data_IF_879372252226
#
_entry.id   IF_879372252226
#
_cell.length_a   1.000
_cell.length_b   1.000
_cell.length_c   1.000
_cell.angle_alpha   90.00
_cell.angle_beta   90.00
_cell.angle_gamma   90.00
#
_symmetry.space_group_name_H-M   'P 1'
#
loop_
_entity.id
_entity.type
_entity.pdbx_description
1 polymer ?
#
# COMPACT_ATOMS: atom_id res chain seq x y z
N UNK A 1 -15.53 -35.94 -31.13
CA UNK A 1 -16.54 -35.22 -31.20
C UNK A 1 -16.57 -34.31 -29.79
N UNK A 2 -15.97 -33.00 -30.36
CA UNK A 2 -16.35 -31.70 -30.44
C UNK A 2 -17.52 -31.00 -29.56
N UNK A 3 -16.97 -29.81 -29.22
CA UNK A 3 -17.84 -29.22 -28.06
C UNK A 3 -16.88 -28.21 -27.39
N UNK A 4 -16.58 -27.02 -28.09
CA UNK A 4 -15.98 -26.23 -27.88
C UNK A 4 -17.21 -25.24 -27.65
N UNK A 5 -17.23 -24.57 -26.08
CA UNK A 5 -18.02 -23.03 -26.41
C UNK A 5 -17.05 -22.26 -25.57
N UNK A 6 -16.40 -21.04 -26.22
CA UNK A 6 -16.03 -20.00 -26.03
C UNK A 6 -17.34 -18.78 -25.31
N UNK A 7 -16.93 -18.35 -24.18
CA UNK A 7 -17.83 -17.74 -23.44
C UNK A 7 -17.27 -16.45 -23.39
N UNK A 8 -16.70 -15.35 -24.13
CA UNK A 8 -16.40 -13.92 -24.37
C UNK A 8 -17.44 -13.01 -23.31
N UNK A 9 -16.93 -12.76 -22.01
CA UNK A 9 -17.08 -11.58 -21.60
C UNK A 9 -17.00 -10.05 -22.51
N UNK A 10 -18.17 -9.63 -22.66
CA UNK A 10 -18.44 -8.05 -23.37
C UNK A 10 -18.30 -7.46 -22.26
N UNK A 11 -18.07 -6.64 -21.98
CA UNK A 11 -18.07 -5.27 -21.34
C UNK A 11 -19.70 -4.56 -21.76
N UNK A 12 -20.74 -3.93 -20.79
CA UNK A 12 -22.14 -3.80 -21.40
C UNK A 12 -21.55 -1.87 -21.06
N UNK A 13 -21.41 -1.43 -21.99
CA UNK A 13 -21.69 0.38 -22.20
C UNK A 13 -22.91 0.61 -21.80
N UNK A 14 -23.23 0.76 -20.88
CA UNK A 14 -24.88 1.11 -20.77
C UNK A 14 -24.69 2.61 -21.65
N UNK A 15 -24.96 2.85 -22.73
CA UNK A 15 -25.78 4.21 -23.49
C UNK A 15 -26.90 4.79 -23.18
N UNK A 16 -26.76 5.86 -22.41
CA UNK A 16 -27.99 6.33 -22.36
C UNK A 16 -28.26 7.05 -23.39
N UNK A 17 -29.35 6.66 -24.53
CA UNK A 17 -30.29 7.27 -25.42
C UNK A 17 -31.26 8.29 -24.55
N UNK A 18 -30.93 9.60 -25.18
CA UNK A 18 -31.52 10.75 -24.39
C UNK A 18 -32.37 10.73 -26.13
N UNK A 19 -33.92 10.56 -25.57
CA UNK A 19 -35.17 10.86 -26.65
C UNK A 19 -34.86 12.43 -26.60
N UNK A 20 -35.00 12.94 -28.08
CA UNK A 20 -34.92 14.24 -28.67
C UNK A 20 -36.38 14.07 -28.83
N UNK A 21 -37.37 14.48 -28.69
CA UNK A 21 -38.47 14.84 -29.69
C UNK A 21 -38.57 15.96 -30.55
N UNK A 22 -39.18 16.03 -31.48
CA UNK A 22 -39.04 16.69 -32.44
C UNK A 22 -40.18 18.23 -32.01
N UNK A 23 -39.64 19.52 -31.84
CA UNK A 23 -39.97 20.53 -31.59
C UNK A 23 -40.83 21.32 -33.14
N UNK A 24 -42.30 20.82 -32.97
CA UNK A 24 -42.89 21.60 -34.39
C UNK A 24 -42.99 23.02 -34.48
N UNK A 25 -42.20 23.32 -35.86
CA UNK A 25 -42.45 24.84 -36.68
C UNK A 25 -43.62 25.80 -36.42
N UNK A 26 -43.82 26.74 -35.81
CA UNK A 26 -44.79 27.70 -35.74
C UNK A 26 -45.19 28.30 -37.08
N UNK A 27 -46.05 28.52 -37.58
CA UNK A 27 -46.57 29.77 -38.83
C UNK A 27 -46.36 31.04 -38.72
N UNK A 28 -46.39 31.50 -39.86
CA UNK A 28 -45.84 32.84 -39.46
C UNK A 28 -46.58 33.91 -39.85
N UNK A 29 -46.96 34.99 -39.05
CA UNK A 29 -48.14 35.80 -39.01
C UNK A 29 -48.11 36.61 -37.86
N UNK A 30 -48.05 38.06 -38.38
CA UNK A 30 -48.12 38.99 -37.79
C UNK A 30 -46.72 40.28 -36.52
N UNK A 31 -45.92 40.63 -37.56
CA UNK A 31 -45.35 42.04 -36.87
C UNK A 31 -46.29 42.88 -36.34
N UNK A 32 -46.00 43.10 -34.63
CA UNK A 32 -46.91 44.52 -34.35
C UNK A 32 -45.41 45.05 -33.45
N UNK A 33 -44.89 45.89 -33.65
CA UNK A 33 -43.99 47.12 -33.02
C UNK A 33 -44.34 47.42 -31.69
N UNK A 34 -43.60 47.18 -30.72
CA UNK A 34 -44.06 47.78 -29.25
C UNK A 34 -42.89 48.42 -28.75
N UNK A 35 -42.30 49.30 -29.20
CA UNK A 35 -41.15 49.82 -28.52
C UNK A 35 -41.51 50.52 -27.11
N UNK A 36 -40.73 49.49 -26.17
CA UNK A 36 -40.79 49.82 -24.85
C UNK A 36 -39.09 49.51 -24.47
N UNK A 37 -38.99 50.72 -24.21
CA UNK A 37 -37.52 50.82 -23.46
C UNK A 37 -37.60 49.90 -22.04
N UNK A 38 -36.62 49.47 -21.85
CA UNK A 38 -36.49 48.54 -20.66
C UNK A 38 -35.10 49.07 -20.40
N UNK A 39 -34.74 49.59 -18.69
CA UNK A 39 -33.99 50.43 -18.26
C UNK A 39 -32.60 49.25 -17.69
N UNK A 40 -31.26 50.04 -18.85
CA UNK A 40 -30.23 49.22 -18.55
C UNK A 40 -29.36 49.55 -16.96
N UNK A 41 -30.09 48.65 -16.12
CA UNK A 41 -29.66 48.69 -14.82
C UNK A 41 -29.61 47.90 -14.02
N UNK A 42 -29.44 46.23 -14.39
CA UNK A 42 -29.21 45.56 -13.48
C UNK A 42 -28.14 43.75 -14.08
N UNK A 43 -27.68 44.16 -14.73
CA UNK A 43 -25.86 43.59 -15.62
C UNK A 43 -25.21 43.22 -14.30
N UNK A 44 -24.73 44.01 -13.68
CA UNK A 44 -23.85 43.82 -12.49
C UNK A 44 -24.14 43.25 -11.15
N UNK A 45 -24.98 42.94 -10.93
CA UNK A 45 -25.39 41.50 -10.02
C UNK A 45 -26.21 40.10 -10.19
N UNK A 46 -26.46 40.06 -11.15
CA UNK A 46 -26.45 38.77 -11.16
C UNK A 46 -25.05 38.10 -11.40
N UNK A 47 -23.97 38.41 -11.91
CA UNK A 47 -22.93 37.69 -12.78
C UNK A 47 -22.31 37.69 -11.64
N UNK A 48 -21.88 38.72 -10.69
CA UNK A 48 -21.43 37.84 -9.33
C UNK A 48 -21.91 36.72 -8.94
N UNK A 49 -23.16 37.01 -8.28
CA UNK A 49 -23.46 35.51 -7.66
C UNK A 49 -23.23 34.04 -8.56
N UNK A 50 -23.36 34.29 -9.61
CA UNK A 50 -23.14 33.09 -10.85
C UNK A 50 -21.82 33.01 -10.78
N UNK A 51 -20.37 33.91 -10.34
CA UNK A 51 -19.13 33.29 -9.85
C UNK A 51 -18.25 33.34 -8.37
N UNK A 52 -19.43 33.00 -7.11
CA UNK A 52 -19.04 32.54 -6.19
C UNK A 52 -19.33 31.00 -5.61
N UNK A 53 -18.33 30.29 -5.73
CA UNK A 53 -18.08 28.82 -5.87
C UNK A 53 -19.13 28.21 -4.25
N UNK A 54 -18.71 29.14 -3.29
CA UNK A 54 -20.32 28.43 -2.36
C UNK A 54 -21.15 28.99 -2.19
N UNK A 55 -21.37 29.48 -2.67
CA UNK A 55 -23.24 29.68 -2.84
C UNK A 55 -23.88 28.98 -4.16
N UNK A 56 -23.03 28.47 -5.27
CA UNK A 56 -23.65 27.64 -5.89
C UNK A 56 -23.18 25.95 -5.27
N UNK A 57 -22.95 25.56 -4.04
CA UNK A 57 -22.27 24.91 -4.14
C UNK A 57 -23.61 24.71 -2.55
N UNK A 58 -23.62 25.63 -2.44
CA UNK A 58 -25.01 25.80 -0.84
C UNK A 58 -26.48 25.49 -1.96
N UNK A 59 -26.49 25.95 -3.32
CA UNK A 59 -27.49 25.89 -3.53
C UNK A 59 -27.93 24.40 -4.29
N UNK A 60 -26.98 23.90 -4.66
CA UNK A 60 -26.74 22.38 -5.14
C UNK A 60 -27.50 21.64 -4.07
N UNK A 61 -26.98 22.05 -2.71
CA UNK A 61 -27.14 21.03 -1.46
C UNK A 61 -28.65 21.18 -1.53
N UNK A 62 -28.99 22.50 -1.28
CA UNK A 62 -30.62 22.42 -1.13
C UNK A 62 -31.69 21.94 -1.78
N UNK A 63 -31.11 22.00 -3.26
CA UNK A 63 -32.30 21.06 -3.95
C UNK A 63 -32.15 19.82 -4.14
N UNK A 64 -30.76 19.41 -3.76
CA UNK A 64 -30.74 17.81 -3.33
C UNK A 64 -31.72 17.40 -2.15
N UNK A 65 -31.51 18.54 -1.23
CA UNK A 65 -32.47 18.58 0.18
C UNK A 65 -33.76 18.32 0.04
N UNK A 66 -34.20 19.32 -1.13
CA UNK A 66 -35.65 19.52 -1.19
C UNK A 66 -36.04 18.61 -2.19
N UNK A 67 -35.84 18.25 -3.20
CA UNK A 67 -36.09 18.05 -4.50
C UNK A 67 -35.96 16.29 -4.57
N UNK A 68 -34.55 15.54 -4.10
CA UNK A 68 -34.30 14.12 -4.33
C UNK A 68 -35.32 13.37 -3.96
N UNK A 69 -35.71 12.33 -4.50
CA UNK A 69 -36.85 11.37 -4.14
C UNK A 69 -36.52 10.79 -3.23
N UNK A 70 -35.64 10.08 -2.58
CA UNK A 70 -35.39 9.77 -1.27
C UNK A 70 -34.99 10.44 -0.08
N UNK A 71 -35.42 10.45 1.17
CA UNK A 71 -34.64 11.68 2.01
C UNK A 71 -32.80 10.87 2.28
N UNK A 72 -32.22 11.88 2.11
CA UNK A 72 -30.52 12.04 2.24
C UNK A 72 -30.45 12.82 3.50
N UNK A 73 -29.63 11.87 4.41
CA UNK A 73 -28.56 12.71 5.57
C UNK A 73 -28.03 13.86 4.86
N UNK A 74 -27.86 15.31 5.71
CA UNK A 74 -26.87 16.11 5.45
C UNK A 74 -25.68 16.16 5.29
N UNK A 75 -25.48 15.31 6.45
CA UNK A 75 -23.72 15.12 6.70
C UNK A 75 -23.18 14.11 6.24
N UNK A 76 -24.33 13.01 5.37
CA UNK A 76 -23.43 12.03 4.64
C UNK A 76 -23.20 12.81 2.98
N UNK A 77 -24.19 13.88 2.22
CA UNK A 77 -23.73 14.36 1.28
C UNK A 77 -22.45 15.66 1.19
N UNK A 78 -22.44 16.00 2.63
CA UNK A 78 -21.17 16.91 3.54
C UNK A 78 -19.72 15.96 3.30
N UNK A 79 -19.66 15.15 3.70
CA UNK A 79 -18.62 13.72 3.44
C UNK A 79 -18.22 13.39 2.50
N UNK A 80 -19.40 12.76 1.41
CA UNK A 80 -19.53 12.79 0.00
C UNK A 80 -18.34 13.95 -0.79
N UNK A 81 -19.15 15.20 -0.70
CA UNK A 81 -18.90 16.01 -1.54
C UNK A 81 -16.93 16.42 -0.98
N UNK A 82 -17.04 16.87 0.06
CA UNK A 82 -15.22 16.68 1.12
C UNK A 82 -14.80 15.69 0.28
N UNK A 83 -14.73 14.24 0.42
CA UNK A 83 -14.25 13.10 -0.41
C UNK A 83 -14.00 13.25 -1.62
N UNK A 84 -15.01 13.86 -2.49
CA UNK A 84 -15.03 13.66 -4.04
C UNK A 84 -13.71 14.84 -3.97
N UNK A 85 -13.67 16.13 -3.54
CA UNK A 85 -13.03 17.39 -3.30
C UNK A 85 -11.44 16.71 -3.32
N UNK A 86 -11.03 16.02 -1.88
CA UNK A 86 -9.69 15.31 -1.81
C UNK A 86 -9.64 14.51 -2.73
N UNK A 87 -10.28 13.61 -3.33
CA UNK A 87 -9.68 12.56 -4.49
C UNK A 87 -9.52 13.16 -5.37
N UNK A 88 -9.96 14.35 -5.77
CA UNK A 88 -9.69 15.01 -7.39
C UNK A 88 -7.70 15.46 -7.53
N UNK A 89 -7.16 15.51 -6.31
CA UNK A 89 -5.86 15.96 -5.73
C UNK A 89 -4.97 14.77 -6.27
N UNK A 90 -4.94 13.35 -5.73
CA UNK A 90 -4.22 12.46 -5.77
C UNK A 90 -4.25 11.19 -5.84
N UNK A 91 -3.86 10.18 -5.50
CA UNK A 91 -4.71 8.65 -5.34
C UNK A 91 -4.52 8.81 -3.93
N UNK A 92 -3.84 9.18 -3.23
CA UNK A 92 -3.31 8.99 -1.90
C UNK A 92 -4.25 9.72 -0.64
N UNK A 93 -4.48 11.10 -1.34
CA UNK A 93 -4.76 11.85 -0.08
C UNK A 93 -6.64 11.60 -0.20
N UNK A 94 -6.91 11.30 1.14
CA UNK A 94 -8.71 10.74 1.32
C UNK A 94 -8.82 11.46 2.27
N UNK A 95 -10.68 11.76 2.28
CA UNK A 95 -11.34 11.93 3.85
C UNK A 95 -11.64 10.84 4.50
N UNK A 96 -11.31 10.56 5.69
CA UNK A 96 -11.89 9.65 6.29
C UNK A 96 -12.76 9.92 7.21
N UNK A 97 -13.69 9.21 7.21
CA UNK A 97 -15.18 9.96 7.95
C UNK A 97 -14.36 8.72 9.57
N UNK A 98 -15.57 9.27 10.60
CA UNK A 98 -14.79 8.79 11.83
C UNK A 98 -14.35 7.11 11.92
N UNK A 99 -15.01 6.08 11.36
CA UNK A 99 -14.94 4.85 11.38
C UNK A 99 -13.82 4.49 10.46
N UNK A 100 -13.45 4.97 9.32
CA UNK A 100 -12.71 5.01 8.58
C UNK A 100 -10.91 5.53 9.43
N UNK A 101 -11.51 6.32 9.85
CA UNK A 101 -10.31 6.57 10.49
C UNK A 101 -9.78 5.95 11.85
N UNK A 102 -10.64 5.71 12.49
CA UNK A 102 -10.71 4.81 13.40
C UNK A 102 -9.88 3.04 13.42
N UNK A 103 -10.76 2.68 12.03
CA UNK A 103 -9.68 1.35 10.70
C UNK A 103 -8.32 1.75 10.76
N UNK A 104 -7.89 3.45 10.13
CA UNK A 104 -6.95 3.63 9.35
C UNK A 104 -5.62 3.46 11.13
N UNK A 105 -6.36 3.89 12.27
CA UNK A 105 -5.41 3.87 13.36
C UNK A 105 -5.35 2.30 14.16
N UNK A 106 -6.17 1.50 13.94
CA UNK A 106 -6.11 0.52 13.64
C UNK A 106 -5.05 -0.28 13.27
N UNK A 107 -4.98 0.13 11.56
CA UNK A 107 -4.39 -0.68 10.65
C UNK A 107 -2.69 -0.16 11.13
N UNK A 108 -2.57 1.44 11.52
CA UNK A 108 -1.24 1.86 11.63
C UNK A 108 -0.65 1.34 13.07
N UNK A 109 -1.05 1.02 14.29
CA UNK A 109 -0.70 0.61 15.25
C UNK A 109 -0.64 -0.99 15.14
N UNK A 110 -0.54 -1.79 13.77
CA UNK A 110 -0.29 -3.14 13.93
C UNK A 110 -1.35 -3.89 14.31
N UNK A 111 -2.33 -3.69 15.40
CA UNK A 111 -2.95 -4.56 16.34
C UNK A 111 -4.29 -4.21 15.96
N UNK A 112 -5.00 -5.16 14.96
CA UNK A 112 -6.65 -5.34 15.05
C UNK A 112 -7.39 -6.76 15.43
N UNK A 113 -8.78 -6.32 16.05
CA UNK A 113 -9.32 -7.35 16.24
C UNK A 113 -9.42 -8.46 15.09
N UNK A 114 -9.00 -9.85 15.43
CA UNK A 114 -9.10 -10.42 14.49
C UNK A 114 -9.21 -11.53 15.32
N UNK A 115 -9.23 -12.95 14.11
CA UNK A 115 -9.40 -14.17 14.48
C UNK A 115 -8.21 -15.36 14.95
N UNK A 116 -6.88 -14.83 14.21
CA UNK A 116 -5.70 -15.85 14.71
C UNK A 116 -5.40 -16.50 13.62
N UNK A 117 -6.19 -16.30 12.80
CA UNK A 117 -4.97 -17.41 11.58
C UNK A 117 -4.85 -16.86 10.51
N UNK A 118 -4.30 -17.23 9.57
CA UNK A 118 -3.49 -17.36 8.22
C UNK A 118 -4.50 -17.88 6.95
N UNK A 119 -5.07 -17.09 6.12
CA UNK A 119 -5.67 -17.70 4.90
C UNK A 119 -5.31 -17.11 3.80
N UNK A 120 -4.59 -18.40 2.92
CA UNK A 120 -4.33 -18.02 1.55
C UNK A 120 -5.19 -18.27 0.50
N UNK A 121 -5.21 -18.06 -0.96
CA UNK A 121 -6.08 -18.36 -1.86
C UNK A 121 -5.17 -19.68 -2.58
N UNK A 122 -6.24 -20.13 -2.79
CA UNK A 122 -5.58 -21.81 -3.19
C UNK A 122 -6.53 -22.22 -4.17
N UNK A 123 -6.25 -23.04 -4.95
CA UNK A 123 -7.42 -23.91 -6.02
C UNK A 123 -8.76 -23.35 -6.39
N UNK A 124 -8.65 -21.96 -6.31
CA UNK A 124 -10.28 -21.46 -6.03
C UNK A 124 -10.54 -21.24 -4.88
N UNK A 125 -10.51 -21.43 -4.12
CA UNK A 125 -10.48 -21.51 -2.60
C UNK A 125 -9.97 -20.87 -1.82
N UNK A 126 -10.49 -20.17 -0.50
CA UNK A 126 -9.71 -19.63 0.98
C UNK A 126 -9.25 -20.67 1.73
N UNK A 127 -8.39 -20.89 2.09
CA UNK A 127 -7.42 -21.74 2.82
C UNK A 127 -7.52 -21.11 3.45
N UNK A 128 -7.37 -21.71 5.27
CA UNK A 128 -6.54 -21.90 6.11
C UNK A 128 -5.22 -22.14 6.20
N UNK A 129 -3.91 -21.60 6.31
CA UNK A 129 -2.56 -22.44 6.39
C UNK A 129 -2.24 -22.14 7.40
N UNK A 130 -2.37 -21.38 8.38
CA UNK A 130 -1.81 -21.34 9.60
C UNK A 130 -2.89 -20.96 10.60
N UNK A 131 -2.94 -21.53 11.95
CA UNK A 131 -3.81 -21.17 12.83
C UNK A 131 -2.21 -20.80 14.08
N UNK A 132 -2.63 -19.15 15.12
CA UNK A 132 -1.54 -18.73 15.59
C UNK A 132 -1.85 -19.44 16.57
N UNK A 133 -0.82 -19.87 17.98
CA UNK A 133 -1.24 -20.42 19.86
C UNK A 133 -2.42 -18.84 20.18
N UNK A 134 -2.21 -19.66 21.11
CA UNK A 134 -3.18 -18.84 21.93
C UNK A 134 -4.66 -17.97 21.22
N UNK A 135 -4.76 -17.95 20.28
CA UNK A 135 -6.22 -17.53 19.17
C UNK A 135 -7.00 -17.63 19.27
N UNK A 136 -8.39 -16.96 19.21
CA UNK A 136 -9.49 -17.34 19.19
C UNK A 136 -9.80 -18.36 18.22
N UNK A 137 -9.13 -18.78 17.10
CA UNK A 137 -9.14 -19.79 16.52
C UNK A 137 -8.82 -20.84 17.04
N UNK A 138 -7.75 -21.28 17.51
CA UNK A 138 -6.75 -22.16 18.23
C UNK A 138 -8.39 -22.86 19.31
N UNK A 139 -8.81 -21.79 20.20
CA UNK A 139 -9.57 -22.54 20.95
C UNK A 139 -11.44 -22.79 20.51
N UNK A 140 -11.66 -22.80 19.18
CA UNK A 140 -12.02 -23.11 18.23
C UNK A 140 -12.59 -23.99 17.59
N UNK A 141 -10.89 -24.91 17.64
CA UNK A 141 -10.63 -25.99 16.96
C UNK A 141 -10.59 -26.02 15.66
N UNK A 142 -10.13 -24.68 14.95
CA UNK A 142 -9.75 -24.66 13.30
C UNK A 142 -8.29 -24.91 13.29
N UNK A 143 -8.45 -25.47 11.95
CA UNK A 143 -6.80 -26.03 11.45
C UNK A 143 -7.03 -25.83 10.48
N UNK A 144 -5.21 -25.60 10.08
CA UNK A 144 -4.87 -25.33 8.73
C UNK A 144 -5.29 -26.59 7.54
N UNK A 145 -5.70 -26.35 6.66
CA UNK A 145 -6.74 -27.26 5.35
C UNK A 145 -7.90 -26.73 5.74
N UNK A 146 -8.40 -26.06 7.14
CA UNK A 146 -9.82 -25.65 6.93
C UNK A 146 -10.54 -24.75 5.95
N UNK A 147 -11.48 -24.65 4.91
CA UNK A 147 -11.85 -24.22 3.92
C UNK A 147 -12.78 -22.63 4.14
N UNK A 148 -12.27 -21.78 4.26
CA UNK A 148 -13.64 -20.54 4.56
C UNK A 148 -14.44 -20.54 3.25
N UNK A 149 -15.93 -20.69 3.48
CA UNK A 149 -16.90 -20.37 2.51
C UNK A 149 -17.93 -19.52 2.59
N UNK A 150 -18.17 -18.81 3.82
CA UNK A 150 -18.73 -17.84 3.90
C UNK A 150 -18.26 -17.08 5.43
N UNK A 151 -18.05 -15.69 5.68
CA UNK A 151 -18.04 -14.45 6.42
C UNK A 151 -18.99 -13.91 7.33
N UNK A 152 -19.67 -13.36 8.22
CA UNK A 152 -20.48 -12.93 8.51
C UNK A 152 -22.19 -12.63 7.51
N UNK A 153 -22.36 -14.59 7.09
CA UNK A 153 -23.29 -14.72 6.66
C UNK A 153 -22.92 -14.59 4.63
N UNK A 154 -21.76 -14.21 4.14
CA UNK A 154 -21.60 -13.62 2.91
C UNK A 154 -20.84 -14.64 2.30
N UNK A 155 -20.79 -15.29 0.95
CA UNK A 155 -20.14 -16.10 0.41
C UNK A 155 -18.94 -15.47 -0.10
N UNK A 156 -18.08 -16.46 -0.03
CA UNK A 156 -16.66 -15.94 -0.65
C UNK A 156 -16.21 -16.40 -2.05
N UNK A 157 -17.04 -17.03 -2.57
CA UNK A 157 -16.71 -17.46 -4.14
C UNK A 157 -16.75 -16.50 -4.62
N UNK A 158 -15.56 -16.14 -5.60
CA UNK A 158 -15.60 -15.01 -6.69
C UNK A 158 -14.70 -13.71 -6.17
N UNK A 159 -14.82 -13.33 -4.30
CA UNK A 159 -14.43 -12.25 -3.90
C UNK A 159 -12.87 -11.80 -4.32
N UNK A 160 -12.02 -10.79 -3.84
CA UNK A 160 -11.08 -10.46 -3.66
C UNK A 160 -10.64 -10.81 -2.17
N UNK A 161 -9.14 -11.03 -1.78
CA UNK A 161 -8.46 -11.41 -0.86
C UNK A 161 -8.91 -10.41 0.41
N UNK A 162 -8.74 -9.17 -0.51
CA UNK A 162 -9.08 -7.88 0.44
C UNK A 162 -10.00 -7.56 1.10
N UNK A 163 -11.38 -8.27 0.60
CA UNK A 163 -12.63 -8.14 0.90
C UNK A 163 -12.94 -9.14 2.29
N UNK A 164 -12.42 -9.82 1.63
CA UNK A 164 -12.48 -10.86 2.51
C UNK A 164 -11.63 -10.44 4.39
N UNK A 165 -10.24 -10.07 4.35
CA UNK A 165 -9.37 -9.37 4.95
C UNK A 165 -10.20 -8.51 5.92
N UNK A 166 -10.92 -7.46 4.75
CA UNK A 166 -11.66 -5.84 5.71
C UNK A 166 -13.13 -7.06 6.17
N UNK A 167 -13.78 -7.77 5.84
CA UNK A 167 -14.63 -8.49 6.59
C UNK A 167 -13.97 -9.27 8.21
N UNK A 168 -13.05 -10.17 7.85
CA UNK A 168 -12.62 -10.85 8.98
C UNK A 168 -11.70 -9.73 10.24
N UNK A 169 -11.39 -8.37 10.01
CA UNK A 169 -11.17 -7.54 10.67
C UNK A 169 -12.37 -6.84 11.10
N UNK A 170 -12.06 -6.12 12.73
CA UNK A 170 -13.08 -5.71 13.15
C UNK A 170 -12.96 -5.09 14.97
N UNK A 171 -13.33 -4.83 15.71
CA UNK A 171 -13.39 -3.97 16.96
C UNK A 171 -13.15 -5.48 17.99
N UNK A 172 -12.21 -5.11 18.56
CA UNK A 172 -11.52 -6.44 19.50
C UNK A 172 -12.87 -6.36 20.65
N UNK A 173 -13.23 -8.06 20.70
CA UNK A 173 -14.18 -7.77 21.98
C UNK A 173 -15.61 -8.65 20.81
N UNK A 174 -16.04 -8.04 19.40
CA UNK A 174 -17.17 -8.32 18.59
C UNK A 174 -16.76 -9.65 18.29
N UNK A 175 -17.82 -10.54 17.65
CA UNK A 175 -18.38 -11.46 17.07
C UNK A 175 -18.09 -11.62 15.68
N UNK A 176 -17.63 -12.52 15.04
CA UNK A 176 -17.23 -13.22 13.68
C UNK A 176 -17.57 -14.52 13.71
N UNK A 177 -18.60 -14.59 12.94
CA UNK A 177 -19.75 -15.52 12.37
C UNK A 177 -19.12 -16.41 10.71
N UNK A 178 -18.02 -17.35 11.18
CA UNK A 178 -17.43 -17.95 9.78
C UNK A 178 -18.57 -19.23 9.64
N UNK A 179 -18.55 -19.82 8.21
CA UNK A 179 -18.76 -21.15 7.46
C UNK A 179 -18.10 -21.38 7.43
N UNK A 180 -17.49 -22.73 7.41
CA UNK A 180 -16.29 -23.53 6.98
C UNK A 180 -16.59 -24.94 6.57
N UNK A 181 -15.67 -25.48 5.66
CA UNK A 181 -15.39 -26.79 5.55
C UNK A 181 -14.13 -27.42 5.87
N UNK A 182 -13.98 -28.91 6.03
CA UNK A 182 -13.02 -29.44 7.03
C UNK A 182 -12.89 -30.56 5.84
N UNK A 183 -12.31 -30.57 4.93
CA UNK A 183 -11.97 -31.43 3.36
C UNK A 183 -13.33 -31.97 3.25
N UNK A 184 -13.29 -33.31 3.39
CA UNK A 184 -15.10 -34.04 2.45
C UNK A 184 -16.22 -33.47 3.75
N UNK A 185 -16.13 -33.15 4.12
CA UNK A 185 -16.95 -33.20 5.73
C UNK A 185 -18.15 -31.90 5.00
N UNK A 186 -19.25 -32.51 6.10
CA UNK A 186 -19.98 -31.37 5.98
C UNK A 186 -19.59 -29.76 6.34
N UNK A 187 -20.34 -28.82 6.40
CA UNK A 187 -20.07 -27.06 6.27
C UNK A 187 -20.79 -27.44 7.69
N UNK A 188 -19.58 -26.49 8.71
CA UNK A 188 -19.65 -26.11 10.06
C UNK A 188 -19.80 -24.56 9.79
N UNK A 189 -20.40 -24.56 11.33
CA UNK A 189 -20.76 -22.87 11.39
C UNK A 189 -19.79 -22.60 12.86
N UNK A 190 -18.90 -21.57 12.94
CA UNK A 190 -17.90 -21.11 14.17
C UNK A 190 -18.50 -19.28 13.88
N UNK A 191 -18.97 -19.45 15.55
CA UNK A 191 -18.70 -17.95 16.30
C UNK A 191 -17.35 -17.81 17.10
N UNK A 192 -16.49 -16.71 16.75
CA UNK A 192 -15.53 -16.57 17.68
C UNK A 192 -15.41 -15.02 18.23
N UNK A 193 -15.09 -14.88 19.14
CA UNK A 193 -14.88 -13.40 19.74
C UNK A 193 -13.54 -13.44 18.97
N UNK A 194 -13.86 -11.67 18.46
CA UNK A 194 -11.78 -10.69 17.78
C UNK A 194 -11.22 -10.87 18.87
N UNK A 195 -9.85 -10.77 18.82
CA UNK A 195 -8.85 -10.24 19.98
C UNK A 195 -7.74 -9.75 19.23
N UNK A 196 -6.93 -8.97 20.72
CA UNK A 196 -6.08 -8.47 19.31
C UNK A 196 -5.16 -9.18 18.96
N UNK A 197 -4.85 -9.31 17.41
CA UNK A 197 -3.99 -9.80 17.07
C UNK A 197 -2.63 -8.88 16.97
N UNK A 198 -1.35 -9.09 16.94
CA UNK A 198 -0.57 -8.31 16.64
C UNK A 198 -0.07 -9.46 15.41
N UNK A 199 0.15 -8.23 14.15
CA UNK A 199 0.79 -8.98 13.09
C UNK A 199 2.86 -8.69 13.30
N UNK A 200 2.82 -9.84 12.67
CA UNK A 200 4.24 -10.04 12.78
C UNK A 200 4.81 -8.82 12.12
N UNK A 201 5.29 -7.77 12.61
CA UNK A 201 6.19 -6.67 11.69
C UNK A 201 7.16 -7.05 11.22
N UNK A 202 8.31 -7.98 11.96
CA UNK A 202 9.71 -8.20 11.63
C UNK A 202 9.83 -9.88 12.15
N UNK A 203 10.04 -10.58 11.45
CA UNK A 203 10.71 -12.15 11.46
C UNK A 203 11.97 -12.54 10.97
N UNK A 204 12.50 -12.64 12.00
CA UNK A 204 14.45 -13.24 11.45
C UNK A 204 14.53 -14.76 12.11
N UNK A 205 14.78 -15.53 11.03
CA UNK A 205 15.31 -17.05 11.29
C UNK A 205 16.27 -16.86 10.43
N UNK A 206 17.49 -17.70 11.28
CA UNK A 206 19.19 -18.31 10.22
C UNK A 206 19.10 -18.78 9.41
N UNK A 207 19.86 -19.08 7.89
CA UNK A 207 19.69 -19.39 7.08
C UNK A 207 20.76 -20.52 6.91
N UNK A 208 22.00 -19.70 8.00
CA UNK A 208 23.23 -21.46 8.13
C UNK A 208 23.70 -20.38 9.22
N UNK A 209 24.20 -20.53 10.42
CA UNK A 209 25.10 -20.31 10.92
C UNK A 209 25.88 -18.71 11.09
N UNK A 210 25.66 -17.36 11.75
CA UNK A 210 26.04 -16.78 11.33
C UNK A 210 25.29 -15.72 9.83
N UNK A 211 24.51 -16.03 9.41
CA UNK A 211 23.54 -15.63 8.31
C UNK A 211 22.43 -15.49 8.33
N UNK A 212 21.50 -14.78 8.64
CA UNK A 212 19.88 -14.51 8.68
C UNK A 212 19.19 -13.50 7.40
N UNK A 213 17.84 -14.23 7.44
CA UNK A 213 17.19 -13.48 6.22
C UNK A 213 16.11 -12.88 7.87
N UNK A 214 15.62 -11.51 7.66
CA UNK A 214 14.63 -10.67 8.06
C UNK A 214 14.00 -10.47 7.24
N UNK A 215 12.67 -10.90 7.39
CA UNK A 215 10.97 -10.36 6.54
C UNK A 215 10.80 -8.67 7.25
N UNK A 216 10.43 -8.12 7.13
CA UNK A 216 10.31 -6.61 7.66
C UNK A 216 8.75 -6.98 6.58
N UNK A 217 7.54 -7.19 7.56
CA UNK A 217 6.26 -7.30 6.47
C UNK A 217 5.32 -5.85 6.17
N UNK A 218 5.53 -5.02 7.61
CA UNK A 218 5.35 -3.93 7.83
C UNK A 218 6.12 -2.70 8.67
N UNK A 219 6.22 -1.45 8.15
CA UNK A 219 6.82 -0.73 9.23
C UNK A 219 5.28 -0.18 9.96
N UNK A 220 5.11 -0.69 11.48
CA UNK A 220 4.76 -0.38 12.65
C UNK A 220 5.42 0.30 13.22
N UNK A 221 4.77 0.80 14.28
CA UNK A 221 5.65 1.20 15.56
C UNK A 221 6.74 0.18 16.21
N UNK A 222 7.49 0.84 16.63
CA UNK A 222 8.69 -0.42 16.97
C UNK A 222 9.34 -1.48 16.48
N UNK A 223 9.10 -1.63 14.94
CA UNK A 223 9.81 -2.33 13.81
C UNK A 223 10.95 -2.33 13.90
N UNK A 224 11.70 -0.80 14.20
CA UNK A 224 13.77 -0.69 14.50
C UNK A 224 13.53 -1.57 15.63
N UNK A 225 13.05 -1.30 16.87
CA UNK A 225 13.42 -1.66 18.34
C UNK A 225 13.18 -3.49 17.90
N UNK A 226 12.24 -3.68 17.30
CA UNK A 226 12.02 -5.04 17.38
C UNK A 226 13.05 -5.68 16.31
N UNK A 227 13.47 -5.28 15.24
CA UNK A 227 14.59 -5.93 14.71
C UNK A 227 16.01 -5.53 15.40
N UNK A 228 16.43 -4.66 16.00
CA UNK A 228 17.58 -4.47 16.74
C UNK A 228 17.29 -5.98 17.95
N UNK A 229 16.42 -5.87 18.55
CA UNK A 229 16.22 -6.86 19.53
C UNK A 229 16.39 -8.22 18.88
N UNK A 230 16.12 -8.93 17.92
CA UNK A 230 15.53 -10.07 17.16
C UNK A 230 17.27 -10.42 16.59
N UNK A 231 18.12 -8.91 15.80
CA UNK A 231 19.34 -9.24 15.83
C UNK A 231 19.99 -9.58 16.78
N UNK A 232 20.56 -9.01 17.67
CA UNK A 232 20.78 -9.38 19.46
C UNK A 232 20.79 -10.68 19.68
N UNK A 233 19.62 -11.11 19.61
CA UNK A 233 19.20 -12.66 20.01
C UNK A 233 19.86 -13.64 19.13
N UNK A 234 19.81 -13.47 18.11
CA UNK A 234 20.64 -14.07 17.01
C UNK A 234 22.00 -14.03 16.82
N UNK A 235 22.56 -13.37 17.33
CA UNK A 235 23.83 -12.63 17.33
C UNK A 235 24.42 -13.56 18.56
N UNK A 236 23.83 -13.31 19.50
CA UNK A 236 24.20 -14.10 20.62
C UNK A 236 23.94 -15.66 20.52
N UNK A 237 22.90 -16.21 19.83
CA UNK A 237 22.96 -17.75 19.39
C UNK A 237 24.18 -17.87 18.67
N UNK A 238 24.76 -17.24 17.91
CA UNK A 238 25.42 -17.67 16.95
C UNK A 238 26.92 -17.61 17.45
N UNK A 239 28.11 -18.50 17.67
CA UNK A 239 29.16 -18.98 17.91
C UNK A 239 30.18 -17.77 17.51
N UNK A 240 30.08 -17.19 16.54
CA UNK A 240 31.32 -16.04 15.92
C UNK A 240 30.56 -15.24 15.81
N UNK A 241 29.19 -14.80 16.14
CA UNK A 241 28.63 -13.69 16.00
C UNK A 241 27.99 -13.32 14.44
N UNK A 242 26.81 -12.49 14.13
CA UNK A 242 26.50 -12.18 12.63
C UNK A 242 27.24 -11.91 11.71
N UNK A 243 27.47 -12.58 10.75
CA UNK A 243 28.03 -12.34 9.69
C UNK A 243 27.63 -11.57 8.75
N UNK A 244 26.28 -12.33 8.19
CA UNK A 244 25.46 -11.14 7.65
C UNK A 244 24.38 -10.94 7.09
N UNK A 245 23.62 -10.58 6.92
CA UNK A 245 21.70 -10.04 6.99
C UNK A 245 21.30 -10.13 5.74
N UNK A 246 20.24 -10.64 5.56
CA UNK A 246 19.28 -9.95 4.55
C UNK A 246 18.12 -9.54 4.65
N UNK A 247 17.80 -7.94 4.62
CA UNK A 247 16.66 -7.75 4.78
C UNK A 247 15.66 -7.70 3.64
N UNK A 248 14.34 -8.55 4.27
CA UNK A 248 13.34 -8.91 2.93
C UNK A 248 11.92 -8.12 3.15
N UNK A 249 12.23 -6.66 2.46
CA UNK A 249 11.03 -6.16 2.15
C UNK A 249 10.34 -6.26 0.94
N UNK A 250 10.03 -7.46 0.32
CA UNK A 250 9.23 -7.47 -0.66
C UNK A 250 7.52 -7.84 -0.27
N UNK A 251 6.70 -7.80 -1.06
CA UNK A 251 5.35 -7.58 -0.52
C UNK A 251 4.83 -6.71 0.42
N UNK A 252 6.37 -5.60 0.78
CA UNK A 252 5.96 -4.50 1.41
C UNK A 252 5.30 -3.14 1.56
N UNK A 253 4.18 -2.74 1.71
CA UNK A 253 3.93 -1.50 1.47
C UNK A 253 4.12 -0.53 1.48
N UNK A 254 4.69 -0.44 2.98
CA UNK A 254 5.27 0.67 3.62
C UNK A 254 4.99 0.58 5.29
N UNK A 255 4.47 1.75 5.54
CA UNK A 255 4.18 1.93 6.95
C UNK A 255 4.85 3.63 7.17
N UNK A 256 4.78 3.56 8.40
CA UNK A 256 5.26 4.62 9.66
C UNK A 256 7.32 4.56 8.95
N UNK A 257 6.99 6.17 8.18
CA UNK A 257 8.93 6.50 7.50
C UNK A 257 9.59 6.35 8.59
N UNK A 258 9.39 7.39 10.08
CA UNK A 258 10.26 6.84 11.07
C UNK A 258 10.75 5.77 11.71
N UNK A 259 10.01 4.79 11.00
CA UNK A 259 10.75 3.40 11.10
C UNK A 259 11.51 3.25 10.32
N UNK A 260 11.53 3.16 9.35
CA UNK A 260 12.04 2.89 8.15
C UNK A 260 13.38 3.54 8.13
N UNK A 261 13.61 5.16 8.74
CA UNK A 261 14.39 5.67 9.07
C UNK A 261 15.27 5.11 10.24
N UNK A 262 14.52 4.56 11.08
CA UNK A 262 15.56 4.21 12.16
C UNK A 262 15.51 2.62 12.06
N UNK A 263 15.68 1.88 10.98
CA UNK A 263 16.00 0.57 10.63
C UNK A 263 16.97 0.94 9.57
N UNK A 264 16.88 1.85 8.66
CA UNK A 264 17.99 2.57 7.49
C UNK A 264 19.44 2.75 8.99
N UNK A 265 19.03 3.70 10.11
CA UNK A 265 20.04 4.14 10.64
C UNK A 265 20.99 3.06 11.44
N UNK A 266 20.17 1.89 11.50
CA UNK A 266 20.82 0.61 12.52
C UNK A 266 22.01 0.08 11.49
N UNK A 267 21.73 0.89 10.09
CA UNK A 267 23.45 -0.06 9.11
C UNK A 267 24.04 0.98 8.81
N UNK A 268 23.41 2.56 9.08
CA UNK A 268 24.42 3.64 8.38
C UNK A 268 25.08 4.19 9.46
N UNK A 269 26.03 4.66 9.16
CA UNK A 269 26.85 5.40 10.35
C UNK A 269 26.94 6.58 9.91
N UNK A 270 26.63 7.43 8.78
CA UNK A 270 26.31 8.48 8.00
C UNK A 270 26.02 8.49 6.88
N UNK A 271 25.32 9.97 6.23
CA UNK A 271 24.50 10.03 5.14
C UNK A 271 23.31 10.24 5.58
N UNK A 272 22.43 11.04 4.29
CA UNK A 272 21.13 10.76 4.34
C UNK A 272 20.54 9.52 4.38
N UNK A 273 19.62 10.15 4.83
CA UNK A 273 18.34 8.24 4.29
C UNK A 273 17.55 8.88 3.64
N UNK A 274 16.99 10.00 3.57
CA UNK A 274 15.72 10.29 2.94
C UNK A 274 15.88 11.77 2.94
N UNK A 275 15.25 12.49 2.21
CA UNK A 275 14.79 14.16 1.87
C UNK A 275 13.82 14.17 1.61
N UNK A 276 12.84 15.04 1.99
CA UNK A 276 11.13 15.45 2.02
C UNK A 276 11.08 16.87 1.06
N UNK A 277 10.76 17.07 0.16
CA UNK A 277 10.50 18.44 -0.32
C UNK A 277 8.79 18.85 0.03
N UNK A 278 8.65 19.63 0.48
CA UNK A 278 7.15 20.52 0.84
C UNK A 278 6.71 21.23 -0.95
N UNK A 279 5.51 21.97 -0.04
CA UNK A 279 5.15 23.26 -1.25
C UNK A 279 5.95 24.06 -0.63
N UNK A 280 6.73 24.58 0.28
CA UNK A 280 7.38 26.03 0.56
C UNK A 280 8.74 25.46 0.60
N UNK A 281 9.76 26.12 0.37
CA UNK A 281 11.13 25.65 0.56
C UNK A 281 11.58 25.49 1.97
N UNK A 282 10.98 26.21 3.17
CA UNK A 282 11.02 25.78 4.29
C UNK A 282 10.45 24.40 4.81
N UNK A 283 9.36 23.47 3.89
CA UNK A 283 9.14 22.38 4.22
C UNK A 283 10.19 21.52 3.75
N UNK A 284 11.35 21.48 3.26
CA UNK A 284 12.07 20.29 3.36
C UNK A 284 12.60 20.03 4.45
N UNK A 285 12.98 18.69 4.81
CA UNK A 285 13.23 17.85 6.19
C UNK A 285 14.30 16.96 5.12
N UNK A 286 15.46 16.60 5.82
CA UNK A 286 16.58 15.64 5.78
C UNK A 286 17.02 14.81 6.99
N UNK A 287 16.20 13.84 6.53
CA UNK A 287 16.75 12.50 7.80
C UNK A 287 18.46 12.48 7.60
N UNK A 288 19.23 12.31 8.36
CA UNK A 288 20.54 11.96 8.26
C UNK A 288 20.74 10.50 9.68
N UNK A 289 22.03 9.69 9.13
CA UNK A 289 22.09 8.52 10.38
C UNK A 289 23.01 9.27 10.81
N UNK A 290 22.98 8.56 12.06
CA UNK A 290 23.64 8.80 13.35
C UNK A 290 24.80 7.24 13.64
N UNK A 291 26.00 7.66 13.92
CA UNK A 291 27.18 6.43 14.09
C UNK A 291 26.75 5.90 15.24
N UNK A 292 26.98 5.03 15.62
CA UNK A 292 26.97 4.39 17.31
C UNK A 292 26.37 2.83 17.38
N UNK A 293 25.62 2.44 15.75
CA UNK A 293 24.82 0.78 15.77
C UNK A 293 25.85 0.37 15.84
N UNK A 294 25.56 -0.98 16.73
CA UNK A 294 26.24 -2.26 16.27
C UNK A 294 26.65 -2.98 14.94
N UNK A 295 25.42 -2.57 14.14
CA UNK A 295 25.47 -3.56 12.67
C UNK A 295 25.95 -2.51 11.64
N UNK A 296 26.75 -1.42 12.06
CA UNK A 296 27.03 -0.79 10.73
C UNK A 296 27.90 -1.87 9.94
N UNK A 297 28.92 -1.95 10.50
CA UNK A 297 30.08 -2.76 9.85
C UNK A 297 29.36 -4.66 9.42
N UNK A 298 28.27 -4.43 9.44
CA UNK A 298 27.64 -6.14 9.40
C UNK A 298 27.12 -6.62 7.68
N UNK A 299 27.79 -6.79 7.03
CA UNK A 299 27.52 -7.09 5.64
C UNK A 299 25.68 -7.36 5.43
N UNK A 300 25.07 -6.63 4.26
CA UNK A 300 23.59 -6.38 4.17
C UNK A 300 23.32 -6.25 2.90
N UNK A 301 22.36 -7.66 2.37
CA UNK A 301 21.53 -7.25 1.04
C UNK A 301 20.17 -7.03 1.34
N UNK A 302 19.70 -6.18 0.70
CA UNK A 302 17.85 -5.98 0.53
C UNK A 302 17.60 -6.66 -0.44
N UNK A 303 16.24 -7.29 -0.37
CA UNK A 303 15.35 -7.63 -1.44
C UNK A 303 14.32 -7.26 -1.57
N UNK A 304 13.67 -6.79 -2.83
CA UNK A 304 12.53 -5.79 -3.33
C UNK A 304 11.80 -6.58 -4.24
N UNK A 305 10.43 -6.07 -4.57
CA UNK A 305 10.13 -6.56 -5.76
C UNK A 305 9.05 -5.55 -5.99
N UNK A 306 7.98 -5.23 -6.77
CA UNK A 306 6.92 -4.63 -7.77
C UNK A 306 5.75 -4.23 -6.49
N UNK A 307 5.87 -4.76 -5.18
CA UNK A 307 4.96 -4.44 -4.09
C UNK A 307 5.77 -4.07 -3.32
N UNK A 308 6.98 -3.42 -2.86
CA UNK A 308 7.59 -2.97 -2.11
C UNK A 308 7.73 -1.76 -2.21
N UNK A 309 7.12 -0.65 -1.60
CA UNK A 309 6.49 0.26 -1.46
C UNK A 309 6.78 1.48 -0.21
N UNK A 310 6.80 2.76 -0.34
CA UNK A 310 6.67 4.10 0.55
C UNK A 310 7.76 3.87 1.47
N UNK A 311 7.77 3.58 2.60
CA UNK A 311 8.88 3.78 3.94
C UNK A 311 9.70 2.34 3.23
N UNK A 312 9.49 1.07 2.47
CA UNK A 312 10.15 0.12 2.20
C UNK A 312 10.92 0.77 1.31
N UNK A 313 10.68 1.28 0.19
CA UNK A 313 11.60 2.05 -1.14
C UNK A 313 12.49 3.03 -0.11
N UNK A 314 11.94 3.63 1.09
CA UNK A 314 13.20 4.98 1.55
C UNK A 314 13.84 3.61 2.40
N UNK A 315 13.86 2.71 2.80
CA UNK A 315 15.02 1.68 3.30
C UNK A 315 16.10 1.45 2.58
N UNK A 316 14.91 0.29 0.93
CA UNK A 316 16.11 0.20 0.13
C UNK A 316 16.88 1.26 -0.78
N UNK A 317 16.45 2.60 -0.82
CA UNK A 317 17.12 3.40 -1.40
C UNK A 317 18.46 3.90 -0.47
N UNK A 318 18.23 4.11 0.81
CA UNK A 318 19.03 4.42 1.84
C UNK A 318 19.71 3.76 1.92
N UNK A 319 19.71 2.41 1.87
CA UNK A 319 21.06 1.41 2.11
C UNK A 319 21.70 1.52 0.78
N UNK A 320 20.84 1.27 0.14
CA UNK A 320 21.32 1.36 -1.53
C UNK A 320 22.36 2.69 -2.18
N UNK A 321 21.75 3.73 -1.79
CA UNK A 321 22.46 4.81 -2.44
C UNK A 321 23.41 5.07 -1.66
N UNK A 322 24.04 5.17 0.24
CA UNK A 322 25.08 4.98 0.24
C UNK A 322 26.09 3.83 0.71
N UNK A 323 25.89 3.20 -0.60
CA UNK A 323 26.78 2.00 -1.21
C UNK A 323 26.51 0.97 -0.06
N UNK A 324 25.79 0.93 0.85
CA UNK A 324 25.47 -0.22 2.26
C UNK A 324 25.08 -1.22 1.76
N UNK A 325 23.94 -1.61 0.98
CA UNK A 325 23.40 -3.13 0.61
C UNK A 325 23.22 -2.91 -0.81
N UNK A 326 23.47 -4.27 -1.26
CA UNK A 326 23.30 -4.62 -2.53
C UNK A 326 22.14 -4.68 -2.57
N UNK A 327 20.87 -4.53 -3.85
CA UNK A 327 19.25 -4.68 -4.24
C UNK A 327 19.32 -5.54 -5.01
N UNK A 328 18.75 -6.69 -4.78
CA UNK A 328 18.02 -7.87 -5.24
C UNK A 328 16.70 -7.64 -5.55
N UNK A 329 16.12 -8.51 -6.49
CA UNK A 329 14.68 -8.94 -7.04
C UNK A 329 14.32 -7.65 -8.42
N UNK A 330 13.66 -7.09 -8.23
CA UNK A 330 12.34 -6.27 -8.90
C UNK A 330 12.80 -4.79 -8.61
N UNK A 331 12.07 -3.99 -9.75
CA UNK A 331 12.13 -2.35 -9.19
C UNK A 331 10.49 -2.64 -8.39
N UNK A 332 10.76 -1.99 -7.25
CA UNK A 332 9.86 -1.17 -6.68
C UNK A 332 8.75 -0.24 -7.35
N UNK A 333 7.65 -0.08 -6.46
CA UNK A 333 6.94 0.54 -6.71
C UNK A 333 6.55 1.79 -7.76
N UNK A 334 7.16 2.45 -6.07
CA UNK A 334 7.21 4.23 -6.92
C UNK A 334 6.21 5.21 -6.15
N UNK A 335 6.09 4.43 -4.81
CA UNK A 335 5.26 5.67 -3.61
C UNK A 335 6.22 6.59 -3.25
N UNK A 336 6.22 7.72 -3.63
CA UNK A 336 7.52 8.36 -3.18
C UNK A 336 6.79 9.99 -2.82
N UNK A 337 5.24 10.12 -1.93
CA UNK A 337 4.62 10.68 -0.95
C UNK A 337 4.32 10.81 0.13
N UNK A 338 4.44 11.35 0.99
CA UNK A 338 3.93 11.90 2.53
C UNK A 338 2.68 12.46 2.12
N UNK A 339 2.38 11.80 3.45
CA UNK A 339 0.81 12.00 4.05
C UNK A 339 0.42 12.20 5.52
N UNK A 340 -0.10 13.44 5.65
CA UNK A 340 0.07 14.50 6.78
C UNK A 340 -1.29 13.93 7.25
N UNK A 341 -1.80 13.36 8.38
CA UNK A 341 -3.13 13.31 8.61
C UNK A 341 -3.76 14.04 9.36
N UNK A 342 -4.50 15.12 9.44
CA UNK A 342 -5.66 16.04 10.18
C UNK A 342 -6.53 15.81 10.80
N UNK A 343 -6.69 15.69 12.28
CA UNK A 343 -7.70 15.27 12.83
C UNK A 343 -8.22 16.59 12.99
N UNK A 344 -10.23 15.97 12.40
CA UNK A 344 -11.36 17.00 12.43
C UNK A 344 -12.16 16.93 14.27
N UNK A 345 -12.51 18.16 13.70
CA UNK A 345 -13.60 18.30 15.75
C UNK A 345 -14.94 17.11 15.49
N UNK A 346 -14.78 16.43 14.85
CA UNK A 346 -15.92 15.57 14.57
C UNK A 346 -15.98 14.23 14.74
N UNK A 347 -14.18 13.78 14.48
CA UNK A 347 -13.87 12.70 14.51
C UNK A 347 -13.24 12.05 13.01
N UNK A 348 -13.71 12.84 12.24
CA UNK A 348 -12.99 12.34 11.10
C UNK A 348 -11.70 12.74 10.76
N UNK A 349 -10.97 12.36 9.40
CA UNK A 349 -9.63 13.25 9.68
C UNK A 349 -9.62 12.95 7.69
N UNK A 350 -9.04 14.48 7.71
CA UNK A 350 -7.96 14.39 6.62
C UNK A 350 -7.02 13.67 6.25
N UNK A 351 -5.93 13.35 5.70
CA UNK A 351 -5.13 12.45 5.15
C UNK A 351 -4.53 13.12 3.60
N UNK A 352 -3.58 14.36 3.64
CA UNK A 352 -3.23 15.06 2.39
C UNK A 352 -1.61 14.94 2.09
N UNK A 353 -1.79 14.60 1.04
CA UNK A 353 -0.20 14.85 0.04
C UNK A 353 0.47 16.04 0.71
N UNK A 354 1.54 16.37 1.26
CA UNK A 354 1.91 17.39 1.90
C UNK A 354 3.53 17.18 1.39
N UNK A 355 4.31 16.87 0.82
CA UNK A 355 5.48 16.53 0.46
C UNK A 355 5.54 15.51 -0.07
N UNK A 356 7.25 15.34 -1.11
CA UNK A 356 7.38 14.51 -1.75
C UNK A 356 8.80 13.65 -1.37
N UNK A 357 9.33 12.65 -1.57
CA UNK A 357 10.03 11.94 -1.05
C UNK A 357 11.51 12.01 -2.19
N UNK A 358 12.29 12.30 -1.62
CA UNK A 358 13.88 11.76 -2.24
C UNK A 358 14.99 10.95 -2.06
N UNK A 359 15.63 10.19 -2.47
CA UNK A 359 16.60 9.34 -2.42
C UNK A 359 17.60 10.17 -1.62
N UNK A 360 18.68 9.21 -1.16
CA UNK A 360 20.43 10.00 -0.63
C UNK A 360 20.75 10.70 -1.83
N UNK A 361 20.65 10.10 -3.33
CA UNK A 361 21.64 10.36 -4.30
C UNK A 361 20.66 11.77 -4.85
N UNK A 362 19.39 11.96 -4.23
CA UNK A 362 18.49 12.60 -5.05
C UNK A 362 17.61 13.33 -5.67
N UNK A 363 17.47 11.53 -6.05
CA UNK A 363 16.49 11.43 -7.51
C UNK A 363 14.85 10.91 -6.43
N UNK A 364 13.87 11.60 -7.49
CA UNK A 364 12.29 11.12 -7.03
C UNK A 364 12.09 9.68 -6.46
N UNK A 365 11.21 9.23 -5.74
CA UNK A 365 11.06 8.13 -5.63
C UNK A 365 9.66 8.12 -6.67
N UNK A 366 8.76 9.38 -6.39
CA UNK A 366 7.40 9.26 -6.87
C UNK A 366 7.75 8.67 -8.45
N UNK A 367 6.72 7.88 -8.85
CA UNK A 367 6.61 7.32 -10.15
C UNK A 367 7.87 6.38 -10.73
N UNK A 368 9.01 6.74 -9.79
CA UNK A 368 10.39 5.50 -10.49
C UNK A 368 10.56 4.42 -9.72
N UNK A 369 10.30 5.01 -8.09
CA UNK A 369 10.62 3.76 -7.03
C UNK A 369 12.26 3.32 -7.65
N UNK A 370 12.78 2.41 -6.68
CA UNK A 370 14.29 1.98 -6.41
C UNK A 370 14.33 0.70 -7.57
N UNK A 371 15.24 1.11 -8.51
CA UNK A 371 15.99 -0.11 -9.08
C UNK A 371 17.02 -1.05 -8.50
N UNK A 372 16.70 -2.05 -8.23
CA UNK A 372 18.16 -2.99 -8.04
C UNK A 372 19.05 -3.12 -8.67
N UNK A 373 20.06 -3.44 -7.91
CA UNK A 373 21.48 -4.13 -8.98
C UNK A 373 21.89 -5.52 -9.49
N UNK A 374 20.95 -6.45 -8.77
CA UNK A 374 20.47 -7.49 -9.61
C UNK A 374 19.10 -7.90 -9.60
N UNK A 375 18.62 -7.35 -10.88
CA UNK A 375 17.77 -7.90 -11.30
C UNK A 375 17.16 -9.44 -11.15
N UNK A 376 16.10 -9.85 -10.37
CA UNK A 376 15.60 -11.57 -10.76
C UNK A 376 14.10 -11.53 -10.75
N UNK A 377 14.00 -11.99 -12.42
CA UNK A 377 12.38 -11.80 -12.79
C UNK A 377 11.84 -13.26 -11.66
N UNK A 378 10.57 -11.99 -11.46
CA UNK A 378 10.09 -12.82 -10.45
C UNK A 378 9.19 -14.23 -10.93
N UNK A 379 9.79 -15.54 -10.79
CA UNK A 379 9.28 -16.75 -11.15
C UNK A 379 7.73 -16.56 -11.06
N UNK A 380 6.81 -16.72 -12.34
CA UNK A 380 5.76 -16.61 -12.25
C UNK A 380 5.06 -17.81 -11.66
N UNK A 381 4.60 -18.08 -10.36
CA UNK A 381 4.52 -18.81 -9.70
C UNK A 381 2.85 -19.17 -9.98
N UNK A 382 2.43 -18.02 -10.01
CA UNK A 382 1.22 -18.22 -11.01
C UNK A 382 1.14 -17.18 -12.12
N UNK A 383 0.39 -17.94 -13.46
CA UNK A 383 0.58 -17.22 -14.40
C UNK A 383 -0.93 -16.26 -14.47
N UNK A 384 -1.14 -16.50 -13.73
CA UNK A 384 -2.78 -15.51 -13.68
C UNK A 384 -2.53 -14.68 -13.22
N UNK A 385 -1.63 -14.14 -12.37
CA UNK A 385 -1.05 -13.04 -11.51
C UNK A 385 -0.86 -11.68 -12.14
N UNK A 386 -1.63 -10.80 -12.49
CA UNK A 386 -1.38 -9.50 -13.14
C UNK A 386 -0.26 -9.07 -13.07
N UNK A 387 0.56 -8.76 -13.72
CA UNK A 387 1.67 -7.81 -13.22
C UNK A 387 1.60 -7.28 -12.09
N UNK A 388 2.45 -6.37 -11.21
CA UNK A 388 2.01 -5.39 -10.07
C UNK A 388 1.84 -3.69 -11.35
N UNK A 389 0.80 -3.29 -10.49
CA UNK A 389 0.82 -1.92 -10.77
C UNK A 389 1.65 -1.00 -10.07
N UNK A 390 2.19 0.26 -11.23
CA UNK A 390 2.73 0.48 -10.81
C UNK A 390 2.17 2.52 -9.96
N UNK A 391 2.74 2.80 -9.38
CA UNK A 391 2.18 4.57 -8.74
C UNK A 391 1.79 4.93 -9.70
N UNK A 392 3.02 4.80 -11.10
CA UNK A 392 2.79 6.26 -12.34
C UNK A 392 1.13 5.30 -13.32
N UNK A 393 0.71 4.15 -12.94
CA UNK A 393 -0.32 3.30 -13.51
C UNK A 393 -1.49 4.23 -12.94
N UNK A 394 -1.63 4.71 -11.61
CA UNK A 394 -2.56 4.76 -10.59
C UNK A 394 -3.43 5.93 -11.39
N UNK A 395 -4.88 6.30 -11.36
CA UNK A 395 -5.32 7.45 -11.91
C UNK A 395 -5.24 8.47 -10.93
N UNK A 396 -4.76 9.65 -11.84
CA UNK A 396 -4.28 11.07 -11.09
C UNK A 396 -3.12 10.82 -10.01
N UNK A 397 -2.23 9.91 -10.37
CA UNK A 397 -0.47 9.78 -9.96
C UNK A 397 -0.14 11.32 -10.11
N UNK A 398 0.77 11.63 -9.04
CA UNK A 398 1.38 12.66 -9.25
C UNK A 398 2.59 11.95 -10.46
N UNK A 399 3.22 12.99 -11.12
CA UNK A 399 3.75 13.13 -12.41
C UNK A 399 5.50 12.86 -11.55
N UNK A 400 6.30 11.93 -12.35
CA UNK A 400 7.64 11.80 -11.25
C UNK A 400 8.68 13.11 -11.31
N UNK A 401 8.86 13.16 -10.09
CA UNK A 401 10.22 14.53 -10.75
C UNK A 401 11.53 13.85 -11.57
N UNK A 402 12.20 15.16 -11.98
CA UNK A 402 12.45 14.49 -13.11
C UNK A 402 14.18 13.86 -13.09
N UNK A 403 13.93 12.33 -13.32
CA UNK A 403 14.89 12.19 -13.41
C UNK A 403 14.57 10.32 -14.12
N UNK A 404 14.99 9.64 -14.94
CA UNK A 404 14.82 8.49 -15.27
C UNK A 404 15.90 7.47 -15.03
N UNK A 405 15.73 6.40 -14.42
CA UNK A 405 16.73 5.27 -14.10
C UNK A 405 16.95 4.38 -15.17
N UNK A 406 18.26 4.17 -15.36
CA UNK A 406 18.64 3.37 -16.94
C UNK A 406 18.19 1.85 -16.13
N UNK A 407 17.80 1.07 -17.24
CA UNK A 407 17.43 -0.38 -17.01
C UNK A 407 18.55 -1.03 -16.52
N UNK A 408 18.46 -2.14 -15.32
CA UNK A 408 19.21 -2.82 -15.36
C UNK A 408 19.49 -4.41 -16.21
N UNK A 409 20.76 -5.01 -16.20
CA UNK A 409 20.68 -6.37 -16.94
C UNK A 409 19.48 -7.54 -16.36
N UNK A 410 19.00 -8.19 -17.06
CA UNK A 410 17.72 -9.18 -16.59
C UNK A 410 18.21 -10.49 -16.73
N UNK A 411 18.44 -11.31 -15.67
CA UNK A 411 18.74 -12.67 -15.58
C UNK A 411 17.67 -13.63 -15.22
N UNK A 412 17.26 -14.07 -16.54
CA UNK A 412 16.66 -15.09 -16.72
C UNK A 412 16.37 -16.93 -16.20
N UNK A 413 16.38 -16.78 -14.94
CA UNK A 413 16.72 -18.42 -14.33
C UNK A 413 15.16 -19.17 -14.20
N UNK A 414 15.23 -19.97 -15.04
CA UNK A 414 14.57 -21.32 -15.59
C UNK A 414 15.39 -22.37 -14.45
N UNK A 415 14.80 -22.47 -13.33
CA UNK A 415 15.40 -23.70 -12.78
C UNK A 415 14.35 -23.76 -11.09
N UNK A 416 13.64 -24.78 -10.78
CA UNK A 416 12.81 -24.97 -9.49
C UNK A 416 13.98 -24.82 -8.53
N UNK A 417 14.10 -23.75 -7.64
CA UNK A 417 14.43 -23.09 -6.15
C UNK A 417 13.84 -22.14 -5.69
N UNK A 418 13.25 -23.05 -4.34
CA UNK A 418 12.66 -22.26 -3.61
C UNK A 418 13.45 -21.02 -3.53
N UNK A 419 13.00 -19.79 -3.28
CA UNK A 419 13.03 -18.47 -3.40
C UNK A 419 14.72 -18.46 -4.02
N UNK A 420 14.52 -18.03 -4.93
CA UNK A 420 16.28 -18.06 -6.51
C UNK A 420 16.97 -16.12 -5.43
N UNK A 421 15.72 -15.70 -5.22
CA UNK A 421 16.02 -14.14 -4.73
C UNK A 421 16.68 -13.90 -3.54
N UNK A 422 16.39 -14.70 -2.48
CA UNK A 422 17.22 -15.18 -0.71
C UNK A 422 18.75 -15.91 -1.87
N UNK A 423 18.29 -16.84 -2.15
CA UNK A 423 19.89 -17.77 -2.64
C UNK A 423 21.30 -16.77 -3.39
N UNK A 424 20.40 -15.69 -4.43
CA UNK A 424 21.61 -14.93 -4.74
C UNK A 424 21.50 -13.71 -3.77
N UNK A 425 21.09 -13.35 -2.91
CA UNK A 425 21.26 -12.13 -1.96
C UNK A 425 22.05 -12.40 -1.30
N UNK A 426 22.10 -14.32 -0.75
CA UNK A 426 22.96 -14.91 0.02
C UNK A 426 23.89 -14.99 -0.51
N UNK A 427 24.69 -15.31 -1.98
CA UNK A 427 26.10 -15.59 -2.40
C UNK A 427 26.51 -14.14 -2.32
N UNK A 428 25.60 -13.12 -2.71
CA UNK A 428 26.33 -11.68 -2.42
C UNK A 428 27.04 -11.59 -1.21
N UNK A 429 26.07 -11.60 -0.20
CA UNK A 429 26.61 -11.73 0.94
C UNK A 429 28.03 -12.42 1.29
N UNK A 430 28.25 -13.33 1.15
CA UNK A 430 28.90 -14.39 0.88
C UNK A 430 30.07 -13.81 0.14
N UNK A 431 30.51 -13.26 -0.86
CA UNK A 431 31.17 -12.51 -1.68
C UNK A 431 31.62 -11.33 -0.65
N UNK A 432 30.76 -10.51 -0.48
CA UNK A 432 31.06 -9.06 0.16
C UNK A 432 31.83 -9.48 1.65
N UNK A 433 31.14 -10.64 2.35
CA UNK A 433 32.40 -10.78 3.53
C UNK A 433 33.95 -11.06 3.19
N UNK A 434 33.77 -11.68 1.81
CA UNK A 434 35.35 -12.88 1.72
C UNK A 434 35.89 -11.50 0.94
N UNK A 435 35.30 -10.34 0.41
CA UNK A 435 36.39 -9.45 -0.08
C UNK A 435 36.70 -8.81 1.19
N UNK A 436 36.04 -8.48 2.60
CA UNK A 436 36.56 -7.65 3.43
C UNK A 436 37.43 -8.43 4.49
N UNK A 437 37.26 -10.16 4.33
CA UNK A 437 38.47 -10.29 4.97
C UNK A 437 39.61 -10.48 4.08
N UNK A 438 39.49 -10.55 2.88
CA UNK A 438 40.77 -10.48 1.98
C UNK A 438 40.65 -9.27 0.96
N UNK A 439 41.08 -8.27 1.38
CA UNK A 439 41.25 -7.06 0.78
C UNK A 439 41.89 -7.03 -0.98
N UNK A 440 41.59 -7.03 -2.29
CA UNK A 440 42.15 -6.88 -3.20
C UNK A 440 43.56 -6.32 -2.93
N UNK A 441 44.82 -6.74 -3.31
CA UNK A 441 46.40 -6.11 -3.28
C UNK A 441 45.52 -4.80 -3.99
N UNK A 442 46.24 -3.87 -3.54
CA UNK A 442 45.94 -2.58 -4.19
C UNK A 442 46.82 -2.46 -5.89
N UNK A 443 45.99 -2.15 -6.65
CA UNK A 443 46.51 -1.91 -8.20
C UNK A 443 47.53 -0.82 -7.95
N UNK A 444 49.02 -0.81 -8.06
CA UNK A 444 49.59 -0.48 -8.16
C UNK A 444 49.89 0.62 -9.28
N UNK A 445 49.67 1.78 -9.74
CA UNK A 445 49.08 2.44 -11.47
C UNK A 445 50.43 2.07 -11.83
#
# INVERSE_FOLDING_TARGET
MTGFVNGSYRSAFFLLAVLSAPLGRPAPGAAQELDREVPRTQAGRGQRVLSDPEALFRRVLTHIQDEYVDEVERRELFYAAIRGMVRELDPHSDFLDPQAYQAFQDDLSGIYGGAGFQVEYRAGQYEIVKVFPDSPAERMDLRAGDVLLEVEGSPLFGRAMSELLARMRGDVGTVLALRLRRGEEAPFEVRLVRQAVELPTVQAEFLEPGYVLVRIHYFHEDAATKLDEQLRTLDARSPDGLRGVILDVRDNPGGVVDEAVGIADLFLSDGVIVSTRGRAEDESDDRTARAGSRWESLPVTVLVNGYTASSAEILAAALHDNARATLVGAQTFGKGTVQRLVELLDGSALRLTVSRLFTPAGAALQGNGVVPDLTVGEAREDPAREPPLRESDLPRALGPGATAAAEPPVFDAAARIDDLAVRLAYQVLRLEESRRRHPPAPVVP
#
